data_IF_215458982332
#
_entry.id   IF_215458982332
#
_cell.length_a   1.000
_cell.length_b   1.000
_cell.length_c   1.000
_cell.angle_alpha   90.00
_cell.angle_beta   90.00
_cell.angle_gamma   90.00
#
_symmetry.space_group_name_H-M   'P 1'
#
loop_
_entity.id
_entity.type
_entity.pdbx_description
1 polymer ?
#
# COMPACT_ATOMS: atom_id res chain seq x y z
N UNK A 1 -12.11 8.11 -16.23
CA UNK A 1 -11.77 9.26 -15.60
C UNK A 1 -10.89 8.86 -14.36
N UNK A 2 -9.36 9.64 -14.36
CA UNK A 2 -8.08 9.04 -13.73
C UNK A 2 -8.63 9.52 -12.01
N UNK A 3 -8.57 8.27 -11.14
CA UNK A 3 -8.56 9.05 -9.88
C UNK A 3 -7.05 8.64 -9.02
N UNK A 4 -6.70 9.93 -8.61
CA UNK A 4 -5.54 9.59 -7.83
C UNK A 4 -5.46 10.05 -6.57
N UNK A 5 -5.13 9.21 -5.58
CA UNK A 5 -4.43 9.58 -4.50
C UNK A 5 -3.00 9.38 -3.93
N UNK A 6 -2.42 10.50 -3.60
CA UNK A 6 -1.20 10.38 -3.01
C UNK A 6 -0.53 10.80 -1.67
N UNK A 7 0.30 10.22 -1.10
CA UNK A 7 0.20 10.60 0.59
C UNK A 7 1.52 10.13 1.10
N UNK A 8 2.37 11.07 1.86
CA UNK A 8 4.00 10.77 2.05
C UNK A 8 3.61 10.30 3.89
N UNK A 9 4.87 9.62 4.19
CA UNK A 9 4.79 9.17 5.50
C UNK A 9 6.47 9.43 5.46
N UNK A 10 6.55 8.70 6.76
CA UNK A 10 7.89 9.32 7.38
C UNK A 10 7.84 7.15 8.28
N UNK A 11 8.74 6.45 7.74
CA UNK A 11 8.79 4.84 7.72
C UNK A 11 8.53 4.67 9.69
N UNK A 12 7.72 4.68 9.83
CA UNK A 12 7.44 4.19 11.57
C UNK A 12 6.65 3.23 11.93
N UNK A 13 6.67 2.09 13.25
CA UNK A 13 5.68 1.80 13.53
C UNK A 13 4.13 2.00 13.29
N UNK A 14 4.28 2.99 13.88
CA UNK A 14 2.61 3.85 13.39
C UNK A 14 2.44 4.07 12.02
N UNK A 15 3.13 4.10 11.47
CA UNK A 15 2.83 4.48 9.71
C UNK A 15 2.72 3.38 9.46
N UNK A 16 3.22 2.36 9.74
CA UNK A 16 2.96 0.56 8.70
C UNK A 16 1.90 0.78 9.33
N UNK A 17 0.91 0.86 10.43
CA UNK A 17 -0.17 0.51 10.58
C UNK A 17 -1.29 1.51 9.93
N UNK A 18 -0.53 3.15 9.70
CA UNK A 18 -1.77 3.50 8.73
C UNK A 18 -1.79 3.01 6.93
N UNK A 19 -0.29 2.60 6.54
CA UNK A 19 -0.12 2.68 5.28
C UNK A 19 -0.70 1.27 4.85
N UNK A 20 -0.95 0.18 5.50
CA UNK A 20 -1.68 -1.00 5.72
C UNK A 20 -3.10 -1.01 5.66
N UNK A 21 -3.40 0.54 6.68
CA UNK A 21 -4.81 0.45 6.45
C UNK A 21 -5.57 1.20 5.29
N UNK A 22 -4.47 2.12 4.45
CA UNK A 22 -4.81 2.44 3.74
C UNK A 22 -5.24 1.52 2.21
N UNK A 23 -3.97 1.05 2.33
CA UNK A 23 -4.06 -0.23 1.14
C UNK A 23 -5.11 -1.41 1.27
N UNK A 24 -5.35 -1.76 2.50
CA UNK A 24 -6.59 -2.36 2.52
C UNK A 24 -8.43 -1.35 2.35
N UNK A 25 -8.35 -0.45 2.66
CA UNK A 25 -9.06 0.52 1.95
C UNK A 25 -9.33 0.62 0.33
N UNK A 26 -8.38 0.60 -0.14
CA UNK A 26 -7.70 1.15 -1.50
C UNK A 26 -8.38 -0.19 -2.28
N UNK A 27 -8.44 -1.36 -1.30
CA UNK A 27 -8.84 -2.70 -1.93
C UNK A 27 -10.00 -3.04 -2.12
N UNK A 28 -10.62 -2.31 -0.95
CA UNK A 28 -12.18 -2.51 -0.70
C UNK A 28 -12.70 -1.43 -1.63
N UNK A 29 -12.21 -0.70 -1.87
CA UNK A 29 -12.69 0.65 -2.82
C UNK A 29 -12.82 -0.44 -4.32
N UNK A 30 -11.78 -1.24 -4.51
CA UNK A 30 -11.90 -2.16 -5.75
C UNK A 30 -12.17 -3.44 -6.11
N UNK A 31 -13.02 -3.55 -5.12
CA UNK A 31 -14.22 -4.53 -4.56
C UNK A 31 -13.56 -5.88 -4.85
N UNK A 32 -12.02 -5.95 -4.33
CA UNK A 32 -11.27 -7.46 -4.01
C UNK A 32 -12.01 -7.97 -2.86
N UNK A 33 -11.73 -9.70 -2.83
CA UNK A 33 -12.31 -10.07 -2.29
C UNK A 33 -11.68 -10.04 -0.69
N UNK A 34 -12.32 -10.37 0.30
CA UNK A 34 -12.03 -10.31 1.50
C UNK A 34 -11.11 -10.70 2.34
N UNK A 35 -10.74 -12.15 1.58
CA UNK A 35 -9.76 -13.09 2.12
C UNK A 35 -8.43 -13.12 1.47
N UNK A 36 -8.61 -11.97 0.02
CA UNK A 36 -7.37 -11.36 -0.74
C UNK A 36 -7.07 -10.35 -0.17
N UNK A 37 -7.77 -9.25 0.23
CA UNK A 37 -7.70 -8.15 1.29
C UNK A 37 -6.35 -8.50 2.39
N UNK A 38 -7.27 -9.55 3.33
CA UNK A 38 -6.79 -9.76 4.68
C UNK A 38 -5.45 -10.64 4.53
N UNK A 39 -4.91 -11.13 3.78
CA UNK A 39 -3.81 -11.66 3.04
C UNK A 39 -3.04 -10.87 3.12
N UNK A 40 -3.16 -10.07 1.66
CA UNK A 40 -2.36 -8.94 1.01
C UNK A 40 -2.23 -7.94 2.23
N UNK A 41 -3.03 -7.28 3.29
CA UNK A 41 -2.66 -7.16 4.59
C UNK A 41 -1.32 -7.59 5.29
N UNK A 42 -1.38 -8.52 5.75
CA UNK A 42 -0.69 -9.08 6.61
C UNK A 42 0.65 -9.49 6.13
N UNK A 43 1.17 -9.67 4.70
CA UNK A 43 1.70 -9.82 3.84
C UNK A 43 2.46 -8.62 3.91
N UNK A 44 1.96 -7.16 3.55
CA UNK A 44 2.64 -6.17 3.54
C UNK A 44 2.77 -5.62 4.69
N UNK A 45 2.13 -5.78 6.06
CA UNK A 45 2.56 -5.15 7.29
C UNK A 45 3.68 -6.15 7.44
N UNK A 46 4.03 -7.18 7.04
CA UNK A 46 5.74 -7.99 7.50
C UNK A 46 6.76 -7.25 7.07
N UNK A 47 6.31 -6.78 5.43
CA UNK A 47 7.43 -6.37 4.84
C UNK A 47 7.49 -4.67 5.21
N UNK A 48 6.63 -4.22 5.33
CA UNK A 48 6.96 -2.66 5.82
C UNK A 48 7.09 -2.74 7.42
N UNK A 49 7.03 -3.84 8.27
CA UNK A 49 8.02 -3.70 9.46
C UNK A 49 9.79 -4.30 9.45
N UNK A 50 9.82 -4.64 8.43
CA UNK A 50 11.34 -5.20 8.09
C UNK A 50 11.80 -4.17 7.22
N UNK A 51 11.09 -3.07 6.08
CA UNK A 51 11.72 -1.87 5.93
C UNK A 51 11.80 -0.54 7.13
N UNK A 52 11.19 -0.75 7.98
CA UNK A 52 11.19 0.41 9.44
C UNK A 52 12.15 0.14 10.14
N UNK A 53 12.49 -1.29 9.95
CA UNK A 53 13.92 -1.64 11.04
C UNK A 53 14.89 -1.40 10.60
N UNK A 54 14.97 -2.34 8.89
CA UNK A 54 15.99 -1.41 8.27
C UNK A 54 16.23 -0.10 7.71
N UNK A 55 15.44 1.04 7.64
CA UNK A 55 15.27 2.33 7.11
C UNK A 55 14.70 2.64 7.65
N UNK A 56 14.63 3.09 9.22
CA UNK A 56 14.18 3.89 10.14
C UNK A 56 13.91 5.36 9.95
N UNK A 57 12.78 5.80 9.40
CA UNK A 57 12.87 7.22 9.55
C UNK A 57 12.28 7.97 8.23
N UNK A 58 12.62 6.71 7.13
CA UNK A 58 12.91 7.01 5.67
C UNK A 58 11.40 7.43 5.19
N UNK A 59 11.62 8.58 4.20
CA UNK A 59 10.31 8.80 3.33
C UNK A 59 9.64 7.53 2.76
N UNK A 60 8.57 8.00 2.82
CA UNK A 60 7.48 6.31 2.23
C UNK A 60 6.35 7.19 1.32
N UNK A 61 6.59 6.82 0.30
CA UNK A 61 4.85 7.38 -0.59
C UNK A 61 4.09 6.01 -0.98
N UNK A 62 2.64 6.46 -0.59
CA UNK A 62 1.48 5.64 -1.22
C UNK A 62 0.93 6.43 -2.06
N UNK A 63 0.48 5.17 -3.45
CA UNK A 63 -0.03 6.25 -4.42
C UNK A 63 -1.44 5.07 -4.68
N UNK A 64 -2.02 5.59 -5.42
CA UNK A 64 -3.41 4.91 -5.76
C UNK A 64 -4.36 5.75 -6.44
N UNK A 65 -4.25 4.39 -7.50
CA UNK A 65 -4.37 5.03 -9.15
C UNK A 65 -5.59 4.50 -9.55
N UNK A 66 -6.68 4.86 -9.63
CA UNK A 66 -8.11 4.18 -10.50
C UNK A 66 -8.40 4.95 -11.80
N UNK A 67 -8.57 3.92 -12.54
CA UNK A 67 -8.67 4.61 -14.35
C UNK A 67 -9.52 3.28 -14.50
N UNK A 68 -10.48 3.62 -15.23
CA UNK A 68 -11.48 2.60 -16.48
C UNK A 68 -11.70 1.15 -15.86
N UNK A 69 -12.27 1.42 -14.24
CA UNK A 69 -12.70 0.17 -13.42
C UNK A 69 -11.03 -0.53 -12.72
N UNK A 70 -10.20 -0.08 -13.28
CA UNK A 70 -8.55 -0.93 -12.70
C UNK A 70 -7.64 0.20 -11.39
N UNK A 71 -7.44 -0.45 -10.33
CA UNK A 71 -6.94 0.32 -9.37
C UNK A 71 -5.83 -0.48 -9.12
N UNK A 72 -4.18 0.32 -9.31
CA UNK A 72 -3.12 0.45 -8.80
C UNK A 72 -2.50 1.22 -7.98
N UNK A 73 -1.89 0.43 -6.98
CA UNK A 73 -1.54 0.53 -5.79
C UNK A 73 0.29 0.58 -5.63
N UNK A 74 0.38 1.48 -5.38
CA UNK A 74 2.35 1.55 -5.12
C UNK A 74 2.81 2.33 -4.08
N UNK A 75 3.50 1.40 -3.07
CA UNK A 75 4.03 2.19 -2.22
C UNK A 75 6.02 2.02 -2.60
N UNK A 76 6.11 3.33 -2.55
CA UNK A 76 7.64 3.33 -2.56
C UNK A 76 8.42 3.78 -1.23
N UNK A 77 9.71 3.42 -0.74
CA UNK A 77 10.72 3.37 0.20
C UNK A 77 12.02 3.58 -0.63
N UNK A 78 12.89 4.50 -0.37
CA UNK A 78 14.05 4.54 -1.09
C UNK A 78 14.75 3.87 -1.65
N UNK A 79 14.37 3.56 -2.80
CA UNK A 79 14.91 2.34 -4.18
C UNK A 79 13.82 0.99 -4.13
N UNK A 80 13.05 1.16 -2.88
CA UNK A 80 12.11 0.02 -2.63
C UNK A 80 10.77 0.38 -3.29
N UNK A 81 9.96 -0.90 -3.89
CA UNK A 81 8.60 -0.53 -4.70
C UNK A 81 7.78 -2.00 -4.17
N UNK A 82 6.97 -1.37 -3.66
CA UNK A 82 5.74 -2.82 -3.70
C UNK A 82 4.79 -2.32 -4.21
N UNK A 83 4.39 -3.29 -5.31
CA UNK A 83 3.00 -3.19 -6.21
C UNK A 83 2.31 -4.15 -6.08
N UNK A 84 0.69 -3.91 -5.90
CA UNK A 84 -0.39 -5.05 -5.83
C UNK A 84 -1.44 -4.64 -6.75
N UNK A 85 -1.08 -4.37 -7.94
CA UNK A 85 -1.76 -4.09 -9.00
C UNK A 85 -2.54 -5.47 -9.87
N UNK A 86 -1.82 -6.70 -9.61
CA UNK A 86 -2.08 -7.75 -9.76
C UNK A 86 -3.17 -8.74 -9.20
N UNK A 87 -3.18 -8.18 -8.10
CA UNK A 87 -4.29 -8.64 -7.32
C UNK A 87 -6.04 -8.48 -7.65
N UNK A 88 -5.81 -7.40 -8.78
CA UNK A 88 -7.28 -5.89 -9.12
C UNK A 88 -7.33 -7.02 -10.19
N UNK A 89 -6.83 -7.69 -10.63
CA UNK A 89 -7.06 -8.43 -12.25
C UNK A 89 -8.56 -9.27 -11.96
#
# INVERSE_FOLDING_TARGET
MLTLKKKGYRLSPETVDLLSQEFADSLTEAEADRKDILRLRLSLEEILEGWSSALPDAPVTFCAKKRLGRQRIEIRVEGKELQADDVLK
#
